data_IF_191646806084
#
_entry.id   IF_191646806084
#
_cell.length_a   1.000
_cell.length_b   1.000
_cell.length_c   1.000
_cell.angle_alpha   90.00
_cell.angle_beta   90.00
_cell.angle_gamma   90.00
#
_symmetry.space_group_name_H-M   'P 1'
#
loop_
_entity.id
_entity.type
_entity.pdbx_description
1 polymer ?
#
# COMPACT_ATOMS: atom_id res chain seq x y z
N UNK A 1 -8.41 -8.28 15.16
CA UNK A 1 -9.50 -8.30 15.80
C UNK A 1 -9.91 -7.61 17.04
N UNK A 2 -10.81 -7.00 17.40
CA UNK A 2 -11.46 -5.91 18.33
C UNK A 2 -13.09 -6.98 18.82
N UNK A 3 -12.60 -7.27 19.53
CA UNK A 3 -14.13 -7.47 20.49
C UNK A 3 -14.71 -6.22 20.98
N UNK A 4 -16.21 -6.68 21.28
CA UNK A 4 -17.63 -5.72 21.72
C UNK A 4 -16.80 -4.70 22.30
N UNK A 5 -16.16 -5.47 23.28
CA UNK A 5 -15.71 -4.25 24.92
C UNK A 5 -14.23 -3.68 24.59
N UNK A 6 -13.64 -3.71 23.63
CA UNK A 6 -12.43 -3.12 22.55
C UNK A 6 -12.59 -2.38 21.94
N UNK A 7 -11.72 -0.65 22.29
CA UNK A 7 -11.56 0.13 21.76
C UNK A 7 -10.50 0.25 20.03
N UNK A 8 -9.65 -0.94 20.32
CA UNK A 8 -8.44 -1.32 19.45
C UNK A 8 -8.86 -2.95 18.86
N UNK A 9 -7.55 -3.12 17.77
CA UNK A 9 -7.79 -3.88 17.05
C UNK A 9 -6.34 -4.71 17.71
N UNK A 10 -6.44 -6.21 18.10
CA UNK A 10 -5.02 -6.70 18.44
C UNK A 10 -4.58 -7.83 17.38
N UNK A 11 -3.84 -8.25 16.86
CA UNK A 11 -3.18 -9.22 16.28
C UNK A 11 -3.84 -10.77 16.81
N UNK A 12 -4.06 -11.54 15.88
CA UNK A 12 -4.34 -12.88 16.57
C UNK A 12 -4.01 -13.66 15.38
N UNK A 13 -2.90 -14.45 15.79
CA UNK A 13 -2.40 -15.62 15.06
C UNK A 13 -2.85 -17.09 15.18
N UNK A 14 -4.13 -17.67 14.52
CA UNK A 14 -4.89 -18.69 15.27
C UNK A 14 -5.29 -19.24 13.83
N UNK A 15 -5.83 -20.72 13.65
CA UNK A 15 -6.26 -21.35 12.85
C UNK A 15 -7.73 -21.39 12.91
N UNK A 16 -8.14 -21.78 14.15
CA UNK A 16 -9.72 -21.70 14.67
C UNK A 16 -9.75 -20.40 15.88
N UNK A 17 -11.05 -20.06 15.47
CA UNK A 17 -11.13 -19.16 16.78
C UNK A 17 -12.55 -18.79 17.12
N UNK A 18 -13.04 -19.13 18.55
CA UNK A 18 -14.40 -18.53 18.83
C UNK A 18 -14.67 -17.10 18.32
N UNK A 19 -15.51 -16.49 17.98
CA UNK A 19 -15.94 -15.21 18.01
C UNK A 19 -16.87 -14.65 17.99
N UNK A 20 -16.94 -13.86 19.39
CA UNK A 20 -18.37 -13.77 19.90
C UNK A 20 -19.01 -12.85 19.08
N UNK A 21 -20.57 -12.39 19.06
CA UNK A 21 -21.07 -11.52 18.09
C UNK A 21 -21.06 -10.31 18.44
N UNK A 22 -20.77 -9.66 17.64
CA UNK A 22 -20.12 -7.89 17.40
C UNK A 22 -18.79 -7.77 17.49
N UNK A 23 -18.04 -9.05 17.23
CA UNK A 23 -16.94 -8.23 17.13
C UNK A 23 -15.90 -8.26 15.42
N UNK A 24 -15.66 -7.37 15.50
CA UNK A 24 -14.93 -7.03 14.26
C UNK A 24 -13.60 -7.49 13.91
N UNK A 25 -13.36 -8.14 12.66
CA UNK A 25 -11.98 -8.95 12.52
C UNK A 25 -11.45 -7.95 11.06
N UNK A 26 -10.13 -8.01 10.76
CA UNK A 26 -9.38 -7.70 9.78
C UNK A 26 -8.72 -8.94 9.49
N UNK A 27 -8.90 -9.30 8.18
CA UNK A 27 -7.35 -10.02 7.59
C UNK A 27 -6.69 -9.77 6.79
N UNK A 28 -5.49 -9.78 6.82
CA UNK A 28 -4.10 -9.08 6.22
C UNK A 28 -3.83 -10.18 5.55
N UNK A 29 -3.97 -10.18 4.00
CA UNK A 29 -2.87 -11.61 3.62
C UNK A 29 -1.83 -11.07 3.04
N UNK A 30 -0.73 -11.35 2.99
CA UNK A 30 0.49 -11.52 2.29
C UNK A 30 0.43 -11.24 1.15
N UNK A 31 0.88 -10.05 0.62
CA UNK A 31 0.92 -9.79 -1.29
C UNK A 31 1.95 -10.81 -2.18
N UNK A 32 2.22 -10.58 -3.10
CA UNK A 32 3.70 -10.67 -3.95
C UNK A 32 5.00 -10.29 -3.29
N UNK A 33 5.38 -10.64 -3.87
CA UNK A 33 6.82 -10.22 -3.88
C UNK A 33 7.39 -8.88 -4.95
N UNK A 34 8.01 -8.03 -5.26
CA UNK A 34 8.27 -6.64 -6.41
C UNK A 34 9.49 -7.58 -6.84
N UNK A 35 9.78 -7.65 -8.21
CA UNK A 35 11.34 -8.11 -8.86
C UNK A 35 11.58 -6.40 -9.47
N UNK A 36 12.95 -6.35 -9.33
CA UNK A 36 14.02 -5.35 -10.45
C UNK A 36 13.99 -4.06 -8.98
N UNK A 37 14.59 -2.95 -9.97
CA UNK A 37 14.55 -1.94 -9.66
C UNK A 37 13.09 -1.04 -9.77
N UNK A 38 12.29 -0.59 -8.10
CA UNK A 38 11.05 0.05 -8.47
C UNK A 38 11.17 1.57 -9.41
N UNK A 39 12.13 2.30 -9.34
CA UNK A 39 12.48 3.80 -10.42
C UNK A 39 12.89 3.71 -11.60
N UNK A 40 12.67 2.03 -12.11
CA UNK A 40 12.76 1.93 -13.64
C UNK A 40 11.69 1.23 -13.95
N UNK A 41 10.68 1.55 -12.97
CA UNK A 41 9.34 1.06 -13.38
C UNK A 41 8.99 2.02 -14.37
N UNK A 42 8.14 2.22 -15.57
CA UNK A 42 7.16 2.63 -16.46
C UNK A 42 6.38 3.94 -15.29
N UNK A 43 6.49 5.05 -15.19
CA UNK A 43 5.77 5.53 -14.69
C UNK A 43 4.34 5.61 -15.30
N UNK A 44 3.55 5.44 -16.47
CA UNK A 44 2.05 5.36 -16.42
C UNK A 44 1.95 4.11 -16.49
N UNK A 45 2.69 3.10 -15.82
CA UNK A 45 1.83 2.11 -15.29
C UNK A 45 1.85 1.87 -13.44
N UNK A 46 2.51 2.89 -12.85
CA UNK A 46 2.83 3.23 -11.82
C UNK A 46 1.59 4.25 -11.27
N UNK A 47 0.81 5.00 -12.65
CA UNK A 47 -0.08 5.98 -12.73
C UNK A 47 -1.65 4.86 -12.48
N UNK A 48 -1.30 3.96 -13.26
CA UNK A 48 -2.35 3.05 -13.52
C UNK A 48 -2.51 1.79 -11.92
N UNK A 49 -1.61 1.58 -11.36
CA UNK A 49 -1.50 1.14 -9.77
C UNK A 49 -2.18 2.03 -9.15
N UNK A 50 -2.53 3.22 -9.50
CA UNK A 50 -3.08 4.25 -8.08
C UNK A 50 -4.12 4.46 -9.02
N UNK A 51 -4.72 4.61 -9.65
CA UNK A 51 -6.00 4.28 -10.40
C UNK A 51 -6.74 2.93 -10.07
N UNK A 52 -5.85 2.34 -10.13
CA UNK A 52 -6.75 0.78 -9.26
C UNK A 52 -6.61 0.56 -7.50
N UNK A 53 -5.90 1.70 -7.21
CA UNK A 53 -5.72 1.40 -6.29
C UNK A 53 -4.83 0.19 -4.97
N UNK A 54 -3.89 -0.31 -6.20
CA UNK A 54 -3.30 -0.95 -5.46
C UNK A 54 -2.26 -0.51 -4.81
N UNK A 55 -1.37 0.67 -5.74
CA UNK A 55 -0.66 1.64 -5.51
C UNK A 55 -1.32 2.95 -4.29
N UNK A 56 -0.71 3.14 -3.47
CA UNK A 56 -1.29 4.58 -3.12
C UNK A 56 -0.33 5.86 -3.53
N UNK A 57 -1.26 7.03 -3.56
CA UNK A 57 -0.30 8.35 -4.41
C UNK A 57 1.07 8.90 -3.48
N UNK A 58 1.10 8.52 -2.30
CA UNK A 58 1.97 8.97 -1.58
C UNK A 58 2.89 7.22 -1.52
N UNK A 59 3.03 6.25 -1.79
CA UNK A 59 3.88 5.27 -2.57
C UNK A 59 4.20 5.47 -3.53
N UNK A 60 3.42 5.78 -4.88
CA UNK A 60 3.66 6.17 -5.83
C UNK A 60 5.09 7.03 -5.98
N UNK A 61 5.26 8.17 -4.77
CA UNK A 61 6.13 9.26 -5.22
C UNK A 61 7.06 8.37 -4.15
N UNK A 62 7.08 8.17 -3.00
CA UNK A 62 8.12 7.69 -2.37
C UNK A 62 9.02 6.17 -2.99
N UNK A 63 8.15 5.46 -3.76
CA UNK A 63 9.01 3.83 -3.92
C UNK A 63 9.43 3.88 -5.28
N UNK A 64 8.54 4.74 -6.32
CA UNK A 64 8.45 4.56 -7.45
C UNK A 64 9.04 6.01 -8.28
N UNK A 65 9.05 7.25 -7.16
CA UNK A 65 9.63 8.44 -7.56
C UNK A 65 8.35 9.11 -8.44
N UNK A 66 7.08 8.78 -8.90
CA UNK A 66 5.85 9.20 -9.46
C UNK A 66 5.06 9.84 -8.48
N UNK A 67 5.14 10.82 -9.40
CA UNK A 67 4.54 12.55 -8.39
C UNK A 67 2.55 12.28 -9.26
N UNK A 68 2.00 12.13 -8.78
CA UNK A 68 -0.05 12.32 -9.29
C UNK A 68 -0.12 12.91 -8.36
N UNK A 69 -1.01 13.89 -9.27
CA UNK A 69 -1.98 15.04 -8.72
C UNK A 69 -3.44 13.96 -8.06
N UNK A 70 -3.51 14.07 -6.66
CA UNK A 70 -4.63 13.48 -6.46
C UNK A 70 -6.20 14.07 -6.43
N UNK A 71 -6.25 15.36 -7.45
CA UNK A 71 -7.72 15.27 -8.05
C UNK A 71 -7.62 14.91 -9.33
N UNK A 72 -7.35 14.93 -10.12
CA UNK A 72 -6.87 14.68 -11.89
C UNK A 72 -6.50 12.81 -12.16
N UNK A 73 -4.92 12.59 -10.59
CA UNK A 73 -4.54 11.02 -11.07
C UNK A 73 -3.58 11.54 -12.34
N UNK A 74 -3.42 12.33 -12.94
CA UNK A 74 -2.47 12.64 -13.83
C UNK A 74 -1.06 12.66 -13.20
N UNK A 75 0.15 12.63 -13.99
CA UNK A 75 1.51 12.63 -13.92
C UNK A 75 1.73 13.95 -13.39
N UNK A 76 2.43 14.70 -12.35
CA UNK A 76 2.68 16.19 -12.40
C UNK A 76 4.26 16.19 -12.68
N UNK A 77 5.00 14.61 -11.93
CA UNK A 77 6.56 14.97 -12.26
C UNK A 77 6.96 13.88 -12.10
N UNK A 78 8.22 13.57 -11.92
CA UNK A 78 9.17 12.56 -11.80
C UNK A 78 10.19 13.01 -10.92
N UNK A 79 10.50 12.30 -9.33
CA UNK A 79 11.37 12.69 -8.12
C UNK A 79 12.37 11.98 -9.30
N UNK A 80 13.84 12.82 -8.91
CA UNK A 80 14.97 11.86 -9.67
C UNK A 80 15.68 11.39 -8.70
N UNK A 81 15.98 10.11 -8.29
CA UNK A 81 16.77 9.66 -7.23
C UNK A 81 18.43 10.54 -7.00
N UNK A 82 18.54 10.62 -5.50
CA UNK A 82 19.45 11.26 -4.97
C UNK A 82 20.38 10.15 -4.46
N UNK A 83 20.71 8.81 -5.58
CA UNK A 83 21.56 7.62 -5.37
C UNK A 83 22.52 8.27 -5.50
N UNK A 84 22.97 8.81 -4.21
CA UNK A 84 24.42 9.59 -4.12
C UNK A 84 25.49 8.25 -4.10
N UNK A 85 26.59 8.42 -4.65
CA UNK A 85 27.57 7.43 -5.01
C UNK A 85 27.90 7.18 -3.41
N UNK A 86 27.73 5.16 -3.23
CA UNK A 86 28.30 4.28 -2.37
C UNK A 86 29.11 3.89 -2.50
#
# INVERSE_FOLDING_TARGET
MKLPEEDTFKPVSVVRHMVPAGTAAIIATAGGGGWGDPWKRDPQLVRQDVIEGYVSIESAARDYGVIIDPRTLEITCLQRSNLSLR
#
